data_IF_030263423663
#
_entry.id   IF_030263423663
#
_cell.length_a   1.000
_cell.length_b   1.000
_cell.length_c   1.000
_cell.angle_alpha   90.00
_cell.angle_beta   90.00
_cell.angle_gamma   90.00
#
_symmetry.space_group_name_H-M   'P 1'
#
loop_
_entity.id
_entity.type
_entity.pdbx_description
1 polymer ?
#
# COMPACT_ATOMS: atom_id res chain seq x y z
N UNK A 1 24.92 -33.44 -26.90
CA UNK A 1 23.45 -32.86 -27.59
C UNK A 1 21.99 -32.76 -26.24
N UNK A 2 22.13 -34.07 -26.16
CA UNK A 2 21.26 -34.75 -25.39
C UNK A 2 21.03 -33.90 -23.88
N UNK A 3 22.38 -33.51 -23.45
CA UNK A 3 22.58 -33.01 -22.77
C UNK A 3 22.05 -31.23 -22.36
N UNK A 4 22.51 -30.62 -23.36
CA UNK A 4 22.27 -29.19 -23.71
C UNK A 4 20.33 -29.05 -24.03
N UNK A 5 19.79 -29.80 -24.16
CA UNK A 5 18.80 -30.24 -24.68
C UNK A 5 18.02 -30.53 -22.64
N UNK A 6 18.41 -31.21 -22.25
CA UNK A 6 17.83 -31.48 -20.79
C UNK A 6 18.31 -30.18 -19.64
N UNK A 7 19.14 -29.76 -19.83
CA UNK A 7 19.45 -28.67 -19.50
C UNK A 7 18.49 -26.79 -19.76
N UNK A 8 18.34 -26.80 -20.83
CA UNK A 8 17.64 -26.08 -21.40
C UNK A 8 16.10 -26.26 -21.10
N UNK A 9 15.60 -27.83 -21.04
CA UNK A 9 14.28 -27.83 -20.54
C UNK A 9 14.07 -27.90 -19.13
N UNK A 10 15.23 -27.91 -18.07
CA UNK A 10 15.02 -27.69 -16.63
C UNK A 10 15.27 -26.01 -16.46
N UNK A 11 16.18 -25.08 -17.31
CA UNK A 11 16.14 -23.75 -17.30
C UNK A 11 14.89 -23.03 -17.59
N UNK A 12 13.79 -23.67 -18.48
CA UNK A 12 12.51 -23.48 -19.31
C UNK A 12 11.52 -23.68 -17.67
N UNK A 13 11.40 -24.66 -17.26
CA UNK A 13 10.85 -25.26 -16.31
C UNK A 13 10.75 -24.89 -14.71
N UNK A 14 12.16 -24.03 -14.82
CA UNK A 14 12.57 -23.30 -13.54
C UNK A 14 12.10 -21.58 -14.07
N UNK A 15 12.84 -20.83 -14.88
CA UNK A 15 12.80 -19.76 -15.17
C UNK A 15 11.71 -19.23 -15.71
N UNK A 16 10.91 -19.97 -16.49
CA UNK A 16 10.03 -19.26 -16.88
C UNK A 16 8.56 -19.25 -15.92
N UNK A 17 8.09 -20.34 -14.86
CA UNK A 17 7.45 -20.04 -13.91
C UNK A 17 7.62 -18.85 -13.09
N UNK A 18 9.20 -18.67 -13.04
CA UNK A 18 9.49 -18.09 -11.94
C UNK A 18 9.52 -16.56 -12.83
N UNK A 19 9.48 -16.33 -13.97
CA UNK A 19 9.23 -15.30 -14.62
C UNK A 19 8.04 -14.75 -14.60
N UNK A 20 7.20 -15.90 -14.96
CA UNK A 20 5.49 -15.99 -14.90
C UNK A 20 4.92 -15.34 -13.89
N UNK A 21 5.51 -15.83 -12.56
CA UNK A 21 5.12 -15.78 -11.45
C UNK A 21 5.47 -13.76 -11.18
N UNK A 22 6.91 -13.93 -10.83
CA UNK A 22 7.01 -12.29 -11.10
C UNK A 22 6.45 -11.45 -11.49
N UNK A 23 5.99 -12.11 -13.15
CA UNK A 23 5.30 -10.81 -13.94
C UNK A 23 4.06 -10.59 -13.27
N UNK A 24 3.01 -11.98 -12.71
CA UNK A 24 1.55 -11.67 -12.69
C UNK A 24 1.61 -11.09 -10.92
N UNK A 25 2.84 -10.75 -9.95
CA UNK A 25 2.94 -10.05 -9.28
C UNK A 25 2.96 -8.94 -8.85
N UNK A 26 3.83 -8.45 -10.17
CA UNK A 26 3.67 -6.94 -11.12
C UNK A 26 2.19 -6.84 -11.05
N UNK A 27 1.98 -7.28 -12.31
CA UNK A 27 0.77 -6.54 -11.89
C UNK A 27 -0.41 -6.57 -11.26
N UNK A 28 -0.84 -7.63 -10.25
CA UNK A 28 -1.02 -7.38 -8.90
C UNK A 28 -0.57 -6.35 -8.09
N UNK A 29 0.32 -5.97 -8.05
CA UNK A 29 0.69 -4.32 -7.48
C UNK A 29 0.28 -3.32 -7.79
N UNK A 30 0.51 -3.21 -9.17
CA UNK A 30 0.13 -2.18 -9.95
C UNK A 30 -1.35 -1.72 -9.96
N UNK A 31 -2.35 -3.15 -10.22
CA UNK A 31 -3.70 -2.47 -9.97
C UNK A 31 -3.89 -2.80 -8.68
N UNK A 32 -3.45 -2.82 -7.53
CA UNK A 32 -3.86 -2.83 -6.33
C UNK A 32 -3.60 -1.41 -6.00
N UNK A 33 -2.42 -0.63 -6.24
CA UNK A 33 -1.91 0.46 -6.55
C UNK A 33 -3.05 1.36 -6.82
N UNK A 34 -3.60 1.53 -7.63
CA UNK A 34 -4.31 1.76 -9.01
C UNK A 34 -5.51 1.94 -8.33
N UNK A 35 -5.89 0.76 -7.88
CA UNK A 35 -7.81 0.85 -7.02
C UNK A 35 -7.05 2.01 -5.70
N UNK A 36 -6.12 2.19 -5.14
CA UNK A 36 -5.75 2.65 -4.00
C UNK A 36 -5.72 4.13 -4.08
N UNK A 37 -5.09 4.47 -4.86
CA UNK A 37 -4.75 5.69 -5.11
C UNK A 37 -6.35 6.27 -6.52
N UNK A 38 -6.96 5.62 -7.13
CA UNK A 38 -7.52 6.22 -7.96
C UNK A 38 -9.32 6.01 -7.44
N UNK A 39 -9.29 4.77 -6.35
CA UNK A 39 -10.68 4.34 -6.12
C UNK A 39 -10.82 5.15 -4.74
N UNK A 40 -9.99 3.84 -3.78
CA UNK A 40 -10.15 4.19 -2.29
C UNK A 40 -9.96 5.24 -1.69
N UNK A 41 -8.56 6.48 -2.10
CA UNK A 41 -8.65 7.70 -1.78
C UNK A 41 -9.62 8.71 -1.90
N UNK A 42 -10.50 8.43 -2.93
CA UNK A 42 -11.74 9.21 -3.20
C UNK A 42 -12.72 8.87 -3.03
N UNK A 43 -13.00 7.90 -2.66
CA UNK A 43 -14.04 7.36 -1.45
C UNK A 43 -15.02 7.71 -0.36
N UNK A 44 -15.87 8.02 -0.46
CA UNK A 44 -16.46 8.55 0.92
C UNK A 44 -16.03 7.46 2.40
N UNK A 45 -15.81 6.42 2.24
CA UNK A 45 -14.77 5.54 2.85
C UNK A 45 -13.83 5.37 3.54
N UNK A 46 -12.99 6.51 2.63
CA UNK A 46 -12.30 7.06 3.22
C UNK A 46 -11.82 8.17 3.61
N UNK A 47 -13.21 8.90 2.78
CA UNK A 47 -13.46 10.77 3.79
C UNK A 47 -13.72 10.82 5.10
N UNK A 48 -14.35 9.39 5.61
CA UNK A 48 -15.31 8.85 6.99
C UNK A 48 -13.96 8.88 7.60
N UNK A 49 -13.26 7.89 7.32
CA UNK A 49 -12.14 7.24 7.89
C UNK A 49 -11.38 8.37 8.30
N UNK A 50 -10.92 9.17 7.00
CA UNK A 50 -9.57 10.34 7.43
C UNK A 50 -10.70 10.75 8.71
N UNK A 51 -11.87 11.58 8.63
CA UNK A 51 -12.43 12.49 9.85
C UNK A 51 -11.74 11.42 11.17
N UNK A 52 -12.88 10.18 11.49
CA UNK A 52 -12.45 9.24 12.49
C UNK A 52 -11.15 9.91 12.90
N UNK A 53 -9.97 9.48 12.16
CA UNK A 53 -9.10 9.65 12.55
C UNK A 53 -8.07 11.36 13.50
N UNK A 54 -8.34 12.12 12.24
CA UNK A 54 -8.53 13.42 12.66
C UNK A 54 -9.54 13.87 13.96
N UNK A 55 -10.54 13.09 14.00
CA UNK A 55 -11.38 13.55 15.39
C UNK A 55 -10.77 12.95 16.66
N UNK A 56 -10.51 11.39 16.59
CA UNK A 56 -9.85 10.17 17.92
C UNK A 56 -8.80 11.17 18.86
N UNK A 57 -7.51 12.11 17.06
CA UNK A 57 -6.76 12.88 17.73
C UNK A 57 -6.63 14.32 17.87
N UNK A 58 -7.59 14.64 18.37
CA UNK A 58 -8.26 16.02 18.36
C UNK A 58 -7.55 17.34 17.30
N UNK A 59 -7.56 16.92 16.01
CA UNK A 59 -7.01 17.95 15.20
C UNK A 59 -5.49 18.14 15.09
N UNK A 60 -4.78 17.45 16.26
CA UNK A 60 -3.73 17.48 16.50
C UNK A 60 -2.89 16.63 15.52
N UNK A 61 -1.37 16.92 15.61
CA UNK A 61 -0.56 16.13 14.94
C UNK A 61 -0.03 15.34 16.30
N UNK A 62 0.17 13.80 16.00
CA UNK A 62 0.77 13.03 17.11
C UNK A 62 2.12 13.31 17.30
N UNK A 63 2.72 14.05 16.61
CA UNK A 63 4.48 13.79 16.70
C UNK A 63 4.58 15.37 16.90
N UNK A 64 4.37 16.59 16.66
CA UNK A 64 4.51 17.81 17.36
C UNK A 64 3.67 18.61 18.20
N UNK A 65 2.05 18.17 17.83
CA UNK A 65 1.01 19.06 18.21
C UNK A 65 0.80 19.77 17.74
N UNK A 66 0.92 20.15 16.99
CA UNK A 66 0.13 21.41 15.67
C UNK A 66 -1.16 20.81 15.30
N UNK A 67 -1.73 21.37 14.63
CA UNK A 67 -2.76 21.24 13.47
C UNK A 67 -2.83 20.21 13.11
N UNK A 68 -3.06 18.88 12.67
CA UNK A 68 -2.93 17.55 11.95
C UNK A 68 -4.00 18.55 10.64
N UNK A 69 -3.77 18.19 9.23
CA UNK A 69 -4.22 18.07 8.37
C UNK A 69 -3.98 17.05 7.51
N UNK A 70 -3.52 16.37 7.74
CA UNK A 70 -3.35 14.27 6.94
C UNK A 70 -3.32 13.51 7.64
N UNK A 71 -3.29 12.13 7.17
CA UNK A 71 -3.42 11.20 7.90
C UNK A 71 -2.77 10.33 7.40
N UNK A 72 -1.64 10.09 8.21
CA UNK A 72 -0.84 8.90 7.62
C UNK A 72 -1.12 7.45 8.04
N UNK A 73 -0.87 6.39 7.01
CA UNK A 73 -0.59 5.08 7.19
C UNK A 73 0.88 4.66 7.94
N UNK A 74 0.40 4.42 9.10
CA UNK A 74 1.75 3.31 9.49
C UNK A 74 1.98 1.83 8.97
N UNK A 75 1.15 1.60 8.61
CA UNK A 75 0.82 0.02 7.65
C UNK A 75 -0.28 0.26 6.51
N UNK A 76 0.04 -0.54 5.62
CA UNK A 76 -0.78 -0.81 4.82
C UNK A 76 -1.64 -2.34 4.12
N UNK A 77 -2.76 -2.07 4.18
CA UNK A 77 -3.44 -3.81 4.13
C UNK A 77 -3.19 -3.77 2.83
N UNK A 78 -2.70 -5.77 2.75
CA UNK A 78 -2.09 -6.37 1.72
C UNK A 78 -3.38 -6.87 0.65
N UNK A 79 -4.62 -6.65 1.63
CA UNK A 79 -5.87 -7.24 1.21
C UNK A 79 -6.53 -6.70 1.83
N UNK A 80 -8.10 -6.32 1.18
CA UNK A 80 -9.06 -5.92 1.70
C UNK A 80 -8.98 -4.32 2.00
N UNK A 81 -8.08 -3.50 1.53
CA UNK A 81 -8.17 -1.92 1.30
C UNK A 81 -9.66 -1.44 2.06
N UNK A 82 -9.48 -0.25 2.56
CA UNK A 82 -10.71 -0.16 3.32
C UNK A 82 -11.03 -0.88 4.49
N UNK A 83 -10.57 -1.66 5.25
CA UNK A 83 -11.35 -2.77 6.55
C UNK A 83 -9.93 -2.54 7.62
N UNK A 84 -8.70 -1.72 7.25
CA UNK A 84 -8.00 -1.35 7.96
C UNK A 84 -8.32 -0.94 9.23
N UNK A 85 -7.63 -1.47 10.69
CA UNK A 85 -8.00 -1.07 11.70
C UNK A 85 -7.45 0.87 11.95
N UNK A 86 -8.17 1.86 12.40
CA UNK A 86 -7.79 3.16 12.81
C UNK A 86 -6.53 2.97 13.28
N UNK A 87 -6.50 2.25 14.48
CA UNK A 87 -4.81 2.37 14.79
C UNK A 87 -3.59 2.39 14.30
N UNK A 88 -4.21 2.03 13.07
CA UNK A 88 -2.59 2.21 11.40
C UNK A 88 -2.73 3.49 10.88
N UNK A 89 -3.68 4.30 11.34
CA UNK A 89 -3.43 5.59 11.12
C UNK A 89 -3.39 6.41 11.93
N UNK A 90 -2.76 7.51 11.90
CA UNK A 90 -2.15 8.82 12.16
C UNK A 90 -2.40 10.31 12.05
N UNK A 91 -3.33 11.29 12.84
CA UNK A 91 -3.26 12.30 12.41
C UNK A 91 -1.93 12.97 12.15
N UNK A 92 -1.64 13.79 11.75
CA UNK A 92 0.00 14.50 11.25
C UNK A 92 -0.46 15.58 10.49
N UNK A 93 0.55 16.94 10.42
CA UNK A 93 0.40 18.27 9.99
C UNK A 93 1.27 17.32 8.86
N UNK A 94 1.58 18.85 7.74
CA UNK A 94 2.14 18.54 6.37
C UNK A 94 3.53 18.13 6.69
N UNK A 95 4.18 19.39 7.60
CA UNK A 95 5.76 19.01 7.21
C UNK A 95 6.11 17.84 8.14
N UNK A 96 5.24 17.21 8.66
CA UNK A 96 5.61 15.60 9.46
C UNK A 96 5.68 14.73 8.99
N UNK A 97 3.92 14.94 7.79
CA UNK A 97 3.84 14.09 6.45
C UNK A 97 5.15 13.97 5.64
N UNK A 98 5.57 15.08 5.23
CA UNK A 98 6.99 15.01 4.21
C UNK A 98 7.90 14.87 4.82
N UNK A 99 8.29 15.01 5.60
CA UNK A 99 9.59 13.88 6.48
C UNK A 99 9.62 12.73 6.57
N UNK A 100 7.93 11.67 6.65
CA UNK A 100 7.78 10.49 6.23
C UNK A 100 8.10 9.70 5.24
N UNK A 101 8.05 10.16 4.10
CA UNK A 101 7.89 9.94 2.66
C UNK A 101 9.20 10.65 1.82
#
# INVERSE_FOLDING_TARGET
MKDIKLLLLLLIVGLVPWLFKRWRFSLKRKRRRDYYRNTYLKSDEWKRKRYLVLKRDNWKCVYCGKRATQVHHKRYAKKNIGKEPIKWLVSICKSCHDKLH
#
